data_IF_639757502357
#
_entry.id   IF_639757502357
#
_cell.length_a   1.000
_cell.length_b   1.000
_cell.length_c   1.000
_cell.angle_alpha   90.00
_cell.angle_beta   90.00
_cell.angle_gamma   90.00
#
_symmetry.space_group_name_H-M   'P 1'
#
loop_
_entity.id
_entity.type
_entity.pdbx_description
1 polymer ?
#
# COMPACT_ATOMS: atom_id res chain seq x y z
N UNK A 1 18.40 -1.14 -6.49
CA UNK A 1 17.73 0.12 -7.12
C UNK A 1 16.23 -0.44 -6.27
N UNK A 2 15.89 0.76 -5.47
CA UNK A 2 14.54 -0.11 -4.99
C UNK A 2 12.85 0.19 -5.64
N UNK A 3 13.11 1.23 -6.49
CA UNK A 3 11.94 1.39 -7.63
C UNK A 3 11.70 -0.38 -8.37
N UNK A 4 12.66 -1.03 -8.17
CA UNK A 4 12.46 -2.53 -8.74
C UNK A 4 11.85 -3.29 -7.82
N UNK A 5 11.80 -3.02 -7.00
CA UNK A 5 11.29 -3.83 -5.61
C UNK A 5 9.71 -3.27 -5.81
N UNK A 6 9.75 -2.04 -5.91
CA UNK A 6 8.40 -1.95 -5.52
C UNK A 6 7.33 -2.55 -6.45
N UNK A 7 8.05 -3.19 -7.88
CA UNK A 7 7.40 -3.98 -9.09
C UNK A 7 6.43 -5.16 -7.97
N UNK A 8 7.45 -5.41 -7.33
CA UNK A 8 7.23 -7.03 -6.57
C UNK A 8 5.95 -6.82 -5.92
N UNK A 9 5.59 -6.02 -5.47
CA UNK A 9 4.44 -5.73 -4.67
C UNK A 9 3.01 -6.23 -5.06
N UNK A 10 2.81 -5.56 -5.88
CA UNK A 10 1.44 -6.10 -6.88
C UNK A 10 1.10 -7.12 -7.52
N UNK A 11 2.20 -8.08 -7.60
CA UNK A 11 2.23 -10.03 -7.87
C UNK A 11 1.65 -10.27 -6.88
N UNK A 12 3.02 -10.05 -5.51
CA UNK A 12 2.77 -10.74 -4.29
C UNK A 12 1.72 -11.12 -3.60
N UNK A 13 0.87 -9.64 -3.45
CA UNK A 13 -0.68 -9.58 -3.37
C UNK A 13 -1.51 -10.53 -4.05
N UNK A 14 -1.28 -10.22 -5.40
CA UNK A 14 -1.94 -11.31 -6.28
C UNK A 14 -2.23 -12.89 -6.26
N UNK A 15 -0.77 -13.38 -5.29
CA UNK A 15 -0.39 -14.77 -5.28
C UNK A 15 -1.56 -14.97 -4.38
N UNK A 16 -1.02 -13.82 -2.99
CA UNK A 16 -1.62 -14.51 -1.48
C UNK A 16 -3.74 -14.33 -1.79
N UNK A 17 -3.73 -13.44 -3.02
CA UNK A 17 -5.55 -13.21 -2.98
C UNK A 17 -5.71 -15.12 -3.97
N UNK A 18 -5.30 -15.44 -4.80
CA UNK A 18 -5.28 -16.67 -5.44
C UNK A 18 -5.52 -17.53 -4.49
N UNK A 19 -4.50 -18.01 -3.32
CA UNK A 19 -4.30 -19.04 -2.65
C UNK A 19 -4.95 -18.91 -1.49
N UNK A 20 -5.65 -17.83 -0.83
CA UNK A 20 -6.30 -17.71 0.30
C UNK A 20 -7.55 -18.08 0.42
N UNK A 21 -8.66 -18.65 1.38
CA UNK A 21 -9.78 -18.56 1.20
C UNK A 21 -10.66 -17.30 0.92
N UNK A 22 -11.66 -17.23 0.24
CA UNK A 22 -12.33 -15.33 -0.21
C UNK A 22 -12.24 -14.93 1.26
N UNK A 23 -13.39 -15.93 2.30
CA UNK A 23 -13.75 -15.08 3.70
C UNK A 23 -13.05 -14.77 4.42
N UNK A 24 -11.39 -15.59 4.19
CA UNK A 24 -10.41 -14.92 5.11
C UNK A 24 -10.20 -13.21 4.85
N UNK A 25 -10.22 -13.11 3.38
CA UNK A 25 -9.75 -11.64 3.14
C UNK A 25 -10.81 -10.56 3.70
N UNK A 26 -11.86 -10.63 3.75
CA UNK A 26 -13.17 -10.04 5.00
C UNK A 26 -13.41 -9.50 6.26
N UNK A 27 -12.98 -10.88 6.48
CA UNK A 27 -12.84 -11.04 8.02
C UNK A 27 -11.51 -10.51 9.02
N UNK A 28 -12.27 -9.80 9.91
CA UNK A 28 -11.12 -9.29 11.03
C UNK A 28 -10.75 -9.94 11.89
N UNK A 29 -9.29 -10.44 12.07
CA UNK A 29 -8.62 -10.82 13.11
C UNK A 29 -8.98 -10.82 14.74
N UNK A 30 -8.94 -9.61 14.87
CA UNK A 30 -9.72 -9.17 16.22
C UNK A 30 -10.65 -8.00 16.06
N UNK A 31 -11.13 -7.30 17.05
CA UNK A 31 -11.98 -5.84 17.06
C UNK A 31 -10.73 -4.70 17.36
N UNK A 32 -11.10 -3.64 16.19
CA UNK A 32 -9.94 -2.66 15.92
C UNK A 32 -9.04 -3.25 15.06
N UNK A 33 -8.55 -4.55 14.86
CA UNK A 33 -7.63 -4.52 13.66
C UNK A 33 -8.48 -5.34 12.43
N UNK A 34 -7.22 -4.54 11.14
CA UNK A 34 -7.77 -4.47 10.00
C UNK A 34 -8.17 -5.80 9.06
N UNK A 35 -9.25 -6.34 8.62
CA UNK A 35 -9.05 -7.22 7.90
C UNK A 35 -8.34 -7.29 6.70
N UNK A 36 -7.49 -8.57 6.07
CA UNK A 36 -6.97 -8.59 5.10
C UNK A 36 -7.38 -6.89 3.54
N UNK A 37 -8.75 -7.45 3.86
CA UNK A 37 -8.60 -6.35 2.58
C UNK A 37 -9.30 -4.89 2.65
N UNK A 38 -9.12 -4.59 4.11
CA UNK A 38 -8.91 -2.98 4.58
C UNK A 38 -7.22 -2.56 4.51
N UNK A 39 -6.64 -3.76 3.99
CA UNK A 39 -5.28 -3.35 4.25
C UNK A 39 -4.34 -3.19 2.97
N UNK A 40 -5.48 -3.71 1.83
CA UNK A 40 -4.91 -3.83 0.62
C UNK A 40 -6.22 -2.71 -0.30
N UNK A 41 -7.07 -2.38 -0.03
CA UNK A 41 -7.56 -0.85 0.10
C UNK A 41 -6.76 0.26 0.77
N UNK A 42 -6.48 0.25 1.66
CA UNK A 42 -4.91 1.08 1.86
C UNK A 42 -4.26 1.56 1.52
N UNK A 43 -3.39 0.46 0.82
CA UNK A 43 -2.19 0.01 0.10
C UNK A 43 -2.81 0.98 -1.33
N UNK A 44 -3.93 0.45 -1.90
CA UNK A 44 -4.30 0.96 -2.95
C UNK A 44 -4.69 2.70 -3.11
N UNK A 45 -5.03 3.24 -2.11
CA UNK A 45 -5.41 4.44 -1.40
C UNK A 45 -4.04 5.13 -1.24
N UNK A 46 -2.88 4.48 -0.11
CA UNK A 46 -1.92 5.24 -0.33
C UNK A 46 -1.25 5.39 -1.51
N UNK A 47 -1.54 4.82 -2.70
CA UNK A 47 -0.80 5.20 -3.92
C UNK A 47 -0.73 6.47 -4.60
N UNK A 48 -2.60 6.46 -4.35
CA UNK A 48 -2.78 7.80 -4.80
C UNK A 48 -1.67 8.90 -3.94
N UNK A 49 -1.32 9.23 -2.54
CA UNK A 49 -0.96 10.06 -2.07
C UNK A 49 0.51 10.16 -2.54
N UNK A 50 1.49 8.92 -2.45
CA UNK A 50 2.55 9.02 -3.03
C UNK A 50 2.82 8.80 -4.50
N UNK A 51 1.73 8.68 -5.16
CA UNK A 51 1.79 9.76 -6.56
C UNK A 51 1.61 10.93 -6.61
N UNK A 52 0.69 11.64 -5.55
CA UNK A 52 0.32 12.94 -5.63
C UNK A 52 2.11 13.63 -5.51
N UNK A 53 2.46 13.02 -3.87
CA UNK A 53 3.99 13.69 -3.80
C UNK A 53 4.82 13.09 -4.62
N UNK A 54 4.82 12.73 -5.44
CA UNK A 54 6.01 12.79 -6.56
C UNK A 54 5.68 13.43 -7.34
N UNK A 55 4.31 13.71 -8.01
CA UNK A 55 4.47 14.78 -9.02
C UNK A 55 4.65 16.03 -8.62
N UNK A 56 4.10 16.51 -7.09
CA UNK A 56 4.96 17.11 -6.66
C UNK A 56 6.17 17.82 -6.57
N UNK A 57 7.04 16.77 -6.10
CA UNK A 57 8.10 16.91 -6.20
C UNK A 57 9.09 17.22 -7.20
N UNK A 58 8.52 16.52 -8.19
CA UNK A 58 8.92 16.57 -9.78
C UNK A 58 8.52 18.02 -11.10
N UNK A 59 7.36 18.75 -10.29
CA UNK A 59 6.80 19.65 -10.97
C UNK A 59 7.22 20.93 -10.16
N UNK A 60 7.16 21.11 -8.99
CA UNK A 60 7.50 22.10 -8.03
C UNK A 60 8.76 22.34 -7.61
N UNK A 61 8.81 23.55 -6.88
CA UNK A 61 10.33 23.77 -6.12
C UNK A 61 9.86 23.64 -4.26
N UNK A 62 10.75 22.71 -4.00
CA UNK A 62 10.71 22.41 -2.17
C UNK A 62 8.75 22.11 -2.19
N UNK A 63 8.34 21.28 -2.14
CA UNK A 63 6.71 21.95 -2.20
C UNK A 63 6.27 21.23 -0.70
N UNK A 64 5.20 22.01 -0.41
CA UNK A 64 4.65 21.24 1.05
C UNK A 64 4.01 19.89 0.53
N UNK A 65 4.46 18.66 1.37
CA UNK A 65 3.84 17.45 1.42
C UNK A 65 2.55 17.15 1.48
N UNK A 66 1.10 16.65 1.35
CA UNK A 66 -0.04 16.48 1.90
C UNK A 66 0.38 15.41 3.26
N UNK A 67 -0.73 15.90 3.98
CA UNK A 67 -1.02 14.69 5.28
C UNK A 67 -1.83 13.49 4.67
N UNK A 68 -2.09 12.62 5.19
CA UNK A 68 -2.87 11.53 4.93
C UNK A 68 -3.53 11.00 6.18
N UNK A 69 -4.76 11.10 6.21
CA UNK A 69 -5.39 10.42 7.62
C UNK A 69 -5.53 8.72 7.01
N UNK A 70 -5.01 7.85 7.51
CA UNK A 70 -5.31 6.93 6.74
C UNK A 70 -7.08 6.01 7.64
N UNK A 71 -6.59 6.40 8.65
CA UNK A 71 -8.04 5.96 9.17
C UNK A 71 -9.35 6.40 9.21
N UNK A 72 -9.57 7.82 9.04
CA UNK A 72 -10.66 8.76 8.91
C UNK A 72 -10.97 8.03 7.23
N UNK A 73 -10.20 8.03 6.50
CA UNK A 73 -10.75 7.46 5.42
C UNK A 73 -10.64 5.92 4.96
N UNK A 74 -10.01 4.99 5.58
CA UNK A 74 -10.65 3.79 5.79
C UNK A 74 -12.21 3.60 6.21
N UNK A 75 -12.60 4.55 7.42
CA UNK A 75 -14.43 4.70 7.36
C UNK A 75 -15.08 4.97 6.51
N UNK A 76 -14.33 6.34 5.95
CA UNK A 76 -15.22 7.14 4.99
C UNK A 76 -15.08 6.17 3.43
N UNK A 77 -14.11 5.54 3.30
CA UNK A 77 -14.76 4.85 2.36
C UNK A 77 -14.82 3.29 2.22
N UNK A 78 -15.20 3.12 3.67
CA UNK A 78 -15.38 1.67 3.89
C UNK A 78 -14.82 0.65 3.07
N UNK A 79 -13.36 0.58 3.63
CA UNK A 79 -12.35 -0.29 3.23
C UNK A 79 -13.09 -1.73 3.00
N UNK A 80 -13.63 -2.09 4.61
CA UNK A 80 -14.42 -3.70 4.70
C UNK A 80 -14.81 -3.70 3.55
N UNK A 81 -16.23 -3.10 2.76
CA UNK A 81 -17.10 -3.49 2.41
C UNK A 81 -16.41 -3.85 0.11
N UNK A 82 -15.31 -3.30 0.37
CA UNK A 82 -14.69 -3.32 -0.94
C UNK A 82 -14.03 -4.81 -1.46
N UNK A 83 -14.90 -5.37 -2.82
CA UNK A 83 -14.31 -6.78 -3.36
C UNK A 83 -12.67 -6.97 -3.01
N UNK A 84 -12.12 -7.95 -2.46
CA UNK A 84 -10.57 -7.56 -2.47
C UNK A 84 -9.80 -7.62 -3.79
N UNK A 85 -10.72 -8.39 -5.02
CA UNK A 85 -10.53 -8.20 -6.40
C UNK A 85 -10.19 -6.78 -6.81
N UNK A 86 -11.52 -5.99 -6.32
CA UNK A 86 -11.06 -4.79 -6.96
C UNK A 86 -10.05 -3.86 -6.46
N UNK A 87 -9.99 -4.00 -4.66
CA UNK A 87 -8.78 -3.66 -4.13
C UNK A 87 -7.16 -3.88 -4.71
N UNK A 88 -7.42 -4.53 -4.90
CA UNK A 88 -6.40 -5.50 -5.82
C UNK A 88 -6.04 -4.53 -7.65
N UNK A 89 -7.07 -4.61 -8.04
CA UNK A 89 -7.10 -4.16 -9.45
C UNK A 89 -6.80 -2.49 -9.59
N UNK A 90 -7.46 -1.75 -8.52
CA UNK A 90 -6.99 -0.46 -7.76
C UNK A 90 -5.46 -0.26 -7.43
N UNK A 91 -4.90 -0.88 -6.81
CA UNK A 91 -3.31 -0.83 -6.35
C UNK A 91 -2.62 -1.28 -7.59
N UNK A 92 -2.84 -2.07 -8.42
CA UNK A 92 -2.24 -2.71 -9.53
C UNK A 92 -2.17 -1.35 -10.71
N UNK A 93 -3.35 -0.61 -10.86
CA UNK A 93 -3.22 0.44 -11.82
C UNK A 93 -2.68 1.76 -11.27
N UNK A 94 -2.55 1.89 -9.96
CA UNK A 94 -2.47 3.02 -9.27
C UNK A 94 -0.26 3.04 -9.57
N UNK A 95 -0.26 1.84 -8.78
CA UNK A 95 1.12 1.70 -9.11
C UNK A 95 1.90 1.22 -10.37
N UNK A 96 1.27 0.81 -11.07
CA UNK A 96 1.70 1.10 -12.72
C UNK A 96 1.87 2.45 -12.91
N UNK A 97 0.77 3.22 -13.03
CA UNK A 97 1.35 4.80 -13.27
C UNK A 97 2.27 5.24 -12.18
N UNK A 98 2.69 5.01 -11.19
CA UNK A 98 3.70 5.51 -10.31
C UNK A 98 5.02 4.76 -10.85
N UNK A 99 5.07 3.64 -11.21
CA UNK A 99 6.58 3.08 -12.01
C UNK A 99 6.50 3.64 -12.99
N UNK A 100 5.34 3.94 -14.11
CA UNK A 100 5.75 4.65 -15.05
C UNK A 100 6.24 5.81 -15.12
N UNK A 101 5.89 6.82 -14.26
CA UNK A 101 6.65 8.03 -13.59
C UNK A 101 7.79 8.14 -12.93
N UNK A 102 7.91 6.78 -12.33
CA UNK A 102 9.82 7.10 -11.54
C UNK A 102 10.43 6.43 -12.70
N UNK A 103 10.04 5.75 -13.67
CA UNK A 103 11.45 5.18 -14.44
C UNK A 103 11.71 6.25 -15.50
N UNK A 104 10.85 7.54 -15.80
CA UNK A 104 11.62 8.45 -16.47
C UNK A 104 12.13 9.60 -15.82
N UNK A 105 12.33 8.93 -14.55
CA UNK A 105 13.09 10.35 -13.91
C UNK A 105 15.08 9.76 -13.87
N UNK A 106 15.44 10.97 -14.23
CA UNK A 106 17.29 11.48 -14.03
C UNK A 106 17.23 11.38 -12.67
N UNK A 107 19.01 11.09 -12.89
CA UNK A 107 19.09 10.76 -11.41
C UNK A 107 19.03 12.36 -10.69
N UNK A 108 19.13 13.47 -11.14
CA UNK A 108 19.19 14.89 -10.53
C UNK A 108 17.52 14.92 -10.29
N UNK A 109 16.59 14.01 -11.11
CA UNK A 109 15.24 14.32 -10.70
C UNK A 109 14.52 13.67 -9.06
N UNK A 110 15.66 12.25 -9.10
CA UNK A 110 15.46 11.53 -7.52
C UNK A 110 16.12 12.67 -6.60
N UNK A 111 16.70 13.59 -6.69
CA UNK A 111 17.55 13.72 -6.09
C UNK A 111 16.65 15.38 -5.27
N UNK A 112 15.98 15.80 -6.25
CA UNK A 112 14.77 16.66 -5.85
C UNK A 112 13.52 16.46 -4.59
N UNK A 113 13.93 17.93 -3.81
CA UNK A 113 13.44 17.37 -2.62
C UNK A 113 12.11 18.28 -2.42
N UNK A 114 10.90 17.70 -1.19
CA UNK A 114 9.65 18.30 -1.12
C UNK A 114 10.08 18.34 0.63
N UNK A 115 8.98 19.08 1.35
CA UNK A 115 8.26 18.86 2.52
C UNK A 115 7.97 18.17 3.77
N UNK A 116 8.12 16.95 3.79
CA UNK A 116 7.42 15.87 4.66
C UNK A 116 6.72 16.32 5.79
N UNK A 117 5.53 16.17 5.90
CA UNK A 117 4.51 16.89 7.30
C UNK A 117 5.23 16.27 8.81
N UNK A 118 6.14 15.15 8.73
CA UNK A 118 6.57 14.40 9.94
C UNK A 118 8.03 14.09 9.68
N UNK A 119 8.79 14.75 8.81
CA UNK A 119 10.03 14.19 8.55
C UNK A 119 10.95 15.40 7.62
N UNK A 120 10.73 16.18 7.79
CA UNK A 120 11.23 17.67 7.11
C UNK A 120 11.65 17.04 5.32
N UNK A 121 12.75 17.78 5.11
CA UNK A 121 12.91 17.43 3.51
C UNK A 121 13.12 16.12 3.51
N UNK A 122 12.41 15.52 2.71
CA UNK A 122 12.39 13.99 1.88
C UNK A 122 12.85 14.43 0.07
N UNK A 123 13.60 13.15 -0.39
CA UNK A 123 14.18 13.37 -1.83
C UNK A 123 12.64 12.27 -2.55
N UNK A 124 13.34 12.59 -4.01
CA UNK A 124 11.86 11.74 -4.16
C UNK A 124 12.55 10.03 -4.15
N UNK A 125 13.58 9.91 -4.20
CA UNK A 125 14.62 9.01 -3.79
C UNK A 125 14.30 8.17 -2.23
N UNK A 126 14.34 8.60 -1.26
CA UNK A 126 13.65 8.86 0.21
C UNK A 126 12.26 8.33 -0.09
N UNK A 127 11.46 9.20 -0.76
CA UNK A 127 9.58 8.51 -1.03
C UNK A 127 9.56 7.58 -1.25
N UNK A 128 10.60 6.76 -2.73
CA UNK A 128 10.86 5.81 -2.96
C UNK A 128 11.01 4.53 -1.83
N UNK A 129 12.47 4.65 -1.08
CA UNK A 129 12.61 4.47 0.13
C UNK A 129 11.28 3.90 1.24
N UNK A 130 10.38 5.30 1.32
CA UNK A 130 9.40 5.26 2.33
C UNK A 130 8.10 4.62 2.12
N UNK A 131 7.79 4.51 0.37
CA UNK A 131 6.56 3.52 -0.09
C UNK A 131 7.37 2.23 -0.05
N UNK A 132 8.53 1.69 -0.58
CA UNK A 132 8.52 0.36 -0.28
C UNK A 132 8.62 -0.18 0.91
N UNK A 133 9.12 0.49 2.07
CA UNK A 133 8.93 0.12 3.70
C UNK A 133 7.48 0.07 4.12
N UNK A 134 7.04 1.30 3.35
CA UNK A 134 4.98 0.83 3.50
C UNK A 134 4.66 0.03 3.26
N UNK A 135 4.99 -0.58 1.79
CA UNK A 135 4.39 -1.97 1.52
C UNK A 135 4.71 -3.06 2.07
N UNK A 136 6.30 -3.16 2.13
CA UNK A 136 6.56 -4.10 3.43
C UNK A 136 5.93 -4.44 4.52
N UNK A 137 6.04 -3.16 5.21
CA UNK A 137 4.92 -4.00 6.62
C UNK A 137 3.45 -4.05 6.27
N UNK A 138 3.02 -3.25 5.43
CA UNK A 138 1.36 -3.84 5.07
C UNK A 138 1.29 -4.88 4.19
N UNK A 139 2.17 -5.68 3.83
CA UNK A 139 2.25 -7.42 2.84
C UNK A 139 2.25 -7.80 3.99
N UNK A 140 3.13 -7.56 5.20
CA UNK A 140 3.28 -8.35 6.35
C UNK A 140 2.31 -8.62 7.05
N UNK A 141 1.69 -7.48 7.16
CA UNK A 141 0.45 -7.59 7.92
C UNK A 141 -0.95 -8.24 7.67
N UNK A 142 -1.14 -8.80 5.75
CA UNK A 142 -1.88 -8.84 5.40
C UNK A 142 -1.55 -10.28 5.50
N UNK A 143 -0.38 -10.96 5.05
CA UNK A 143 0.06 -12.54 5.34
C UNK A 143 -0.26 -13.31 6.66
N UNK A 144 0.36 -11.97 7.76
CA UNK A 144 -0.02 -12.42 9.10
C UNK A 144 -1.38 -12.82 9.27
N UNK A 145 -2.68 -12.25 9.11
CA UNK A 145 -4.00 -12.15 9.26
C UNK A 145 -4.46 -13.08 8.39
N UNK A 146 -3.64 -13.54 7.20
CA UNK A 146 -4.66 -15.20 6.25
C UNK A 146 -4.18 -15.65 6.71
N UNK A 147 -2.67 -16.09 7.69
CA UNK A 147 -2.20 -16.91 8.62
C UNK A 147 -2.70 -17.63 9.83
N UNK A 148 -3.48 -16.56 10.58
CA UNK A 148 -3.98 -16.63 11.77
C UNK A 148 -5.54 -17.27 11.17
N UNK A 149 -6.56 -16.75 10.53
CA UNK A 149 -7.65 -17.14 9.86
C UNK A 149 -7.38 -18.90 9.67
N UNK A 150 -6.38 -19.27 9.20
CA UNK A 150 -6.17 -20.79 8.38
C UNK A 150 -5.91 -21.74 9.49
N UNK A 151 -5.16 -21.04 10.62
CA UNK A 151 -5.07 -21.43 11.90
C UNK A 151 -5.96 -21.91 12.71
N UNK A 152 -7.06 -20.84 12.97
CA UNK A 152 -8.18 -21.07 13.81
C UNK A 152 -9.15 -21.63 12.81
N UNK A 153 -9.11 -21.92 11.64
CA UNK A 153 -10.20 -22.60 11.07
C UNK A 153 -9.83 -24.42 11.19
N UNK A 154 -8.42 -24.66 11.28
CA UNK A 154 -7.92 -25.96 11.33
C UNK A 154 -8.58 -26.51 12.91
N UNK A 155 -8.39 -25.54 14.16
CA UNK A 155 -8.57 -26.15 14.76
C UNK A 155 -10.23 -26.22 15.39
N UNK A 156 -11.16 -25.50 14.56
CA UNK A 156 -12.65 -25.49 14.77
C UNK A 156 -12.96 -26.92 13.85
N UNK A 157 -12.18 -27.26 13.08
CA UNK A 157 -12.61 -28.36 12.35
C UNK A 157 -12.09 -30.18 12.90
N UNK A 158 -11.15 -29.84 13.82
CA UNK A 158 -10.89 -30.93 14.49
C UNK A 158 -11.68 -31.24 15.93
N UNK A 159 -12.69 -30.38 16.25
CA UNK A 159 -13.61 -30.65 17.35
C UNK A 159 -15.31 -31.02 16.65
#
# INVERSE_FOLDING_TARGET
>A
MQIKALVETAPHVAQMLRTAAPKAWVRRPFPGVWAPVEVLAHLADAELVFGLRFRLVLTSERPALPRFDQGALAVRARYLDWPPELALERFQTRRAETLELLSSCSAGELERVGVHPLRGEVSVADLVALALAHDTDHVGQIRERLEFQDSARRDEGEA
#
